data_IF_687003587557
#
_entry.id   IF_687003587557
#
_cell.length_a   1.000
_cell.length_b   1.000
_cell.length_c   1.000
_cell.angle_alpha   90.00
_cell.angle_beta   90.00
_cell.angle_gamma   90.00
#
_symmetry.space_group_name_H-M   'P 1'
#
loop_
_entity.id
_entity.type
_entity.pdbx_description
1 polymer ?
#
# COMPACT_ATOMS: atom_id res chain seq x y z
N UNK A 1 -11.95 20.50 0.45
CA UNK A 1 -10.84 20.69 -0.67
C UNK A 1 -11.11 19.27 -1.50
N UNK A 2 -11.53 19.05 -2.93
CA UNK A 2 -11.26 18.07 -3.74
C UNK A 2 -9.91 16.88 -3.73
N UNK A 3 -10.00 15.93 -3.24
CA UNK A 3 -8.54 15.25 -3.41
C UNK A 3 -8.36 15.26 -4.77
N UNK A 4 -7.16 14.65 -5.36
CA UNK A 4 -6.92 14.90 -6.73
C UNK A 4 -7.02 13.21 -6.82
N UNK A 5 -7.13 12.66 -8.35
CA UNK A 5 -6.99 11.04 -8.63
C UNK A 5 -5.57 10.04 -8.30
N UNK A 6 -4.87 10.58 -8.22
CA UNK A 6 -3.60 10.25 -7.35
C UNK A 6 -3.71 10.02 -5.83
N UNK A 7 -4.13 11.15 -5.20
CA UNK A 7 -4.78 10.83 -3.57
C UNK A 7 -5.48 9.98 -3.32
N UNK A 8 -6.62 9.44 -4.32
CA UNK A 8 -7.88 8.80 -4.12
C UNK A 8 -6.87 7.19 -4.04
N UNK A 9 -6.45 7.26 -5.30
CA UNK A 9 -5.12 5.54 -5.58
C UNK A 9 -5.13 5.65 -3.97
N UNK A 10 -3.76 6.38 -3.56
CA UNK A 10 -3.44 6.11 -2.49
C UNK A 10 -4.00 5.44 -1.90
N UNK A 11 -5.13 6.35 -1.27
CA UNK A 11 -5.93 5.56 0.00
C UNK A 11 -7.09 4.84 -0.62
N UNK A 12 -6.97 4.44 -1.48
CA UNK A 12 -7.49 2.94 -2.07
C UNK A 12 -6.59 1.86 -1.66
N UNK A 13 -5.15 1.96 -2.27
CA UNK A 13 -4.44 1.22 -2.20
C UNK A 13 -3.80 0.92 -0.44
N UNK A 14 -3.97 1.74 0.58
CA UNK A 14 -4.01 1.85 1.73
C UNK A 14 -4.95 0.93 2.24
N UNK A 15 -6.01 1.11 2.49
CA UNK A 15 -7.96 0.56 1.96
C UNK A 15 -7.45 -0.77 2.38
N UNK A 16 -7.18 -1.10 0.89
CA UNK A 16 -6.64 -2.80 0.31
C UNK A 16 -5.56 -3.22 1.49
N UNK A 17 -4.76 -2.57 1.37
CA UNK A 17 -3.83 -3.12 2.32
C UNK A 17 -4.10 -3.85 3.53
N UNK A 18 -5.17 -2.52 4.12
CA UNK A 18 -6.17 -3.23 5.75
C UNK A 18 -6.64 -4.45 5.62
N UNK A 19 -7.77 -4.67 4.66
CA UNK A 19 -8.17 -5.44 3.91
C UNK A 19 -7.83 -7.04 3.91
N UNK A 20 -6.64 -7.07 3.35
CA UNK A 20 -5.97 -8.29 3.16
C UNK A 20 -5.36 -8.64 4.36
N UNK A 21 -4.48 -7.26 5.23
CA UNK A 21 -4.04 -8.10 6.44
C UNK A 21 -5.24 -9.15 7.87
N UNK A 22 -6.07 -7.95 7.32
CA UNK A 22 -7.29 -8.62 8.37
C UNK A 22 -7.63 -10.50 7.86
N UNK A 23 -7.58 -10.73 6.56
CA UNK A 23 -8.26 -11.45 6.08
C UNK A 23 -7.10 -13.04 6.52
N UNK A 24 -5.41 -12.43 6.81
CA UNK A 24 -4.04 -13.17 7.04
C UNK A 24 -3.67 -12.48 8.36
N UNK A 25 -4.38 -12.44 9.35
CA UNK A 25 -3.91 -12.58 10.86
C UNK A 25 -2.45 -12.90 10.93
N UNK A 26 -2.11 -14.40 11.15
CA UNK A 26 -0.73 -14.61 10.84
C UNK A 26 0.49 -13.62 10.33
N UNK A 27 0.18 -12.96 9.23
CA UNK A 27 1.14 -12.03 8.48
C UNK A 27 1.43 -11.18 9.14
N UNK A 28 2.16 -10.87 9.67
CA UNK A 28 2.84 -9.32 9.94
C UNK A 28 2.83 -7.89 9.22
N UNK A 29 1.87 -8.09 8.62
CA UNK A 29 1.80 -7.00 7.37
C UNK A 29 1.45 -5.61 8.40
N UNK A 30 2.00 -4.57 8.29
CA UNK A 30 1.39 -3.21 9.14
C UNK A 30 1.71 -2.19 7.80
N UNK A 31 0.92 -2.19 7.06
CA UNK A 31 0.88 -1.70 6.05
C UNK A 31 0.68 0.23 6.69
N UNK A 32 0.76 0.19 7.56
CA UNK A 32 0.67 1.92 8.32
C UNK A 32 2.36 2.56 8.61
N UNK A 33 2.97 1.05 9.22
CA UNK A 33 4.29 1.72 9.19
C UNK A 33 4.92 1.91 8.10
N UNK A 34 4.56 1.22 6.71
CA UNK A 34 5.45 1.50 5.55
C UNK A 34 5.25 2.75 4.91
N UNK A 35 3.66 2.86 5.17
CA UNK A 35 2.90 4.46 4.55
C UNK A 35 3.46 5.77 5.62
N UNK A 36 3.58 5.11 6.55
CA UNK A 36 4.56 6.38 7.54
C UNK A 36 5.86 6.51 7.02
N UNK A 37 6.58 5.69 6.76
CA UNK A 37 7.75 6.02 6.14
C UNK A 37 7.80 6.94 4.94
N UNK A 38 6.40 7.03 4.42
CA UNK A 38 6.62 7.98 2.91
C UNK A 38 5.85 9.17 3.17
N UNK A 39 4.92 9.74 4.47
CA UNK A 39 5.01 10.77 4.85
C UNK A 39 5.72 11.88 4.18
N UNK A 40 6.79 12.12 4.64
CA UNK A 40 7.93 13.13 4.14
C UNK A 40 7.77 12.97 2.38
N UNK A 41 6.97 12.41 1.88
CA UNK A 41 7.43 12.67 0.48
C UNK A 41 6.33 14.27 -0.07
N UNK A 42 7.43 14.83 -0.75
CA UNK A 42 6.37 16.15 -1.35
C UNK A 42 5.14 15.93 -2.34
N UNK A 43 4.18 15.93 -1.60
CA UNK A 43 2.64 15.72 -2.31
C UNK A 43 2.53 15.87 -3.86
N UNK A 44 3.51 17.07 -4.34
CA UNK A 44 4.04 17.26 -5.76
C UNK A 44 4.87 16.51 -6.68
N UNK A 45 5.48 15.40 -5.75
CA UNK A 45 6.59 14.53 -6.23
C UNK A 45 5.96 13.14 -7.03
N UNK A 46 4.90 13.77 -8.09
CA UNK A 46 3.87 12.56 -9.06
C UNK A 46 4.84 11.42 -9.17
N UNK A 47 6.15 11.04 -9.78
CA UNK A 47 6.90 10.41 -9.99
C UNK A 47 7.28 9.69 -8.90
N UNK A 48 7.96 10.09 -7.84
CA UNK A 48 8.14 9.11 -6.43
C UNK A 48 6.76 8.31 -6.16
N UNK A 49 5.52 9.15 -5.54
CA UNK A 49 4.14 8.88 -5.58
C UNK A 49 4.01 7.41 -6.35
N UNK A 50 3.82 7.86 -7.75
CA UNK A 50 3.38 6.58 -9.03
C UNK A 50 4.06 5.51 -8.43
N UNK A 51 5.76 5.50 -8.62
CA UNK A 51 6.42 4.28 -8.35
C UNK A 51 5.98 3.54 -6.84
N UNK A 52 5.66 4.56 -6.00
CA UNK A 52 4.97 3.46 -4.96
C UNK A 52 3.83 3.03 -5.25
N UNK A 53 3.29 3.99 -5.46
CA UNK A 53 1.96 3.17 -5.77
C UNK A 53 1.97 1.56 -6.39
N UNK A 54 2.62 1.64 -7.61
CA UNK A 54 2.81 0.55 -8.79
C UNK A 54 3.56 -0.80 -7.62
N UNK A 55 4.92 -0.12 -6.97
CA UNK A 55 5.05 -1.13 -5.82
C UNK A 55 4.20 -1.52 -4.92
N UNK A 56 3.74 -0.87 -4.30
CA UNK A 56 2.46 -1.64 -3.29
C UNK A 56 1.71 -2.37 -3.37
N UNK A 57 1.19 -1.74 -5.23
CA UNK A 57 0.16 -2.86 -5.40
C UNK A 57 0.55 -4.21 -6.01
N UNK A 58 2.10 -4.61 -7.04
CA UNK A 58 2.57 -5.31 -6.90
C UNK A 58 2.66 -6.70 -5.57
N UNK A 59 3.23 -5.83 -4.59
CA UNK A 59 3.83 -6.55 -3.11
C UNK A 59 1.71 -6.84 -3.04
N UNK A 60 1.26 -6.16 -2.90
CA UNK A 60 -0.09 -6.10 -1.95
C UNK A 60 -0.74 -7.68 -3.32
N UNK A 61 -0.53 -7.36 -4.48
CA UNK A 61 -0.98 -8.88 -5.66
C UNK A 61 -0.44 -10.42 -5.05
N UNK A 62 1.01 -10.02 -4.71
CA UNK A 62 1.95 -11.48 -3.82
C UNK A 62 1.62 -11.81 -2.98
N UNK A 63 0.94 -10.51 -1.49
CA UNK A 63 0.59 -10.81 -0.86
C UNK A 63 -0.73 -11.76 -0.64
N UNK A 64 -1.27 -11.48 -1.58
CA UNK A 64 -3.20 -11.98 -1.64
C UNK A 64 -2.99 -13.22 -2.34
N UNK A 65 -2.22 -13.53 -3.04
CA UNK A 65 -2.05 -15.15 -3.52
C UNK A 65 -2.37 -16.13 -2.52
N UNK A 66 -3.28 -17.09 -2.29
CA UNK A 66 -3.66 -18.07 -1.53
C UNK A 66 -2.18 -18.87 -0.97
N UNK A 67 -1.11 -18.71 -2.00
CA UNK A 67 -0.22 -19.93 -1.58
C UNK A 67 0.79 -18.88 -0.82
N UNK A 68 0.94 -17.69 -0.76
CA UNK A 68 2.04 -17.33 0.03
C UNK A 68 1.71 -16.69 1.56
N UNK A 69 2.30 -17.79 2.45
CA UNK A 69 1.93 -17.52 3.74
C UNK A 69 3.83 -16.78 4.50
N UNK A 70 4.82 -16.86 3.77
CA UNK A 70 5.78 -15.86 4.19
C UNK A 70 6.97 -15.60 3.26
N UNK A 71 6.56 -14.19 3.34
CA UNK A 71 8.10 -13.53 3.01
C UNK A 71 8.86 -13.05 3.65
N UNK A 72 9.91 -13.46 4.28
CA UNK A 72 11.11 -12.95 5.06
C UNK A 72 11.55 -11.65 4.35
#
# INVERSE_FOLDING_TARGET
MRLSGLQKEVLSLYRHCLRETRKKPQVQLSPRSEFEKSIKIDKRDFAAIEFLLRKGRRQLELYSSPGIRDIH
#
